data_IF_151789973744
#
_entry.id   IF_151789973744
#
_cell.length_a   1.000
_cell.length_b   1.000
_cell.length_c   1.000
_cell.angle_alpha   90.00
_cell.angle_beta   90.00
_cell.angle_gamma   90.00
#
_symmetry.space_group_name_H-M   'P 1'
#
loop_
_entity.id
_entity.type
_entity.pdbx_description
1 polymer ?
#
# COMPACT_ATOMS: atom_id res chain seq x y z
N UNK A 1 -18.83 -14.51 -2.39
CA UNK A 1 -19.63 -13.55 -2.75
C UNK A 1 -18.78 -12.74 -3.82
N UNK A 2 -17.16 -12.81 -3.51
CA UNK A 2 -16.39 -11.52 -4.54
C UNK A 2 -16.12 -12.24 -5.46
N UNK A 3 -15.47 -13.35 -5.82
CA UNK A 3 -15.38 -13.43 -6.65
C UNK A 3 -16.55 -14.35 -7.96
N UNK A 4 -17.44 -14.52 -7.47
CA UNK A 4 -18.98 -14.57 -8.21
C UNK A 4 -19.38 -13.29 -8.81
N UNK A 5 -19.17 -12.32 -7.93
CA UNK A 5 -19.47 -10.70 -8.69
C UNK A 5 -18.57 -10.22 -9.74
N UNK A 6 -17.11 -10.51 -9.52
CA UNK A 6 -16.18 -10.61 -10.58
C UNK A 6 -16.78 -11.32 -11.86
N UNK A 7 -17.01 -12.79 -11.52
CA UNK A 7 -17.02 -13.47 -12.62
C UNK A 7 -18.52 -13.18 -13.79
N UNK A 8 -19.74 -12.52 -12.93
CA UNK A 8 -20.91 -11.47 -13.43
C UNK A 8 -19.96 -10.90 -13.99
N UNK A 9 -19.37 -9.84 -13.27
CA UNK A 9 -18.95 -8.68 -14.10
C UNK A 9 -17.92 -9.03 -15.36
N UNK A 10 -17.17 -9.89 -15.69
CA UNK A 10 -16.52 -10.31 -16.45
C UNK A 10 -17.15 -10.96 -17.54
N UNK A 11 -17.93 -11.91 -17.30
CA UNK A 11 -19.31 -12.11 -18.21
C UNK A 11 -20.03 -11.19 -18.96
N UNK A 12 -20.44 -10.04 -18.28
CA UNK A 12 -20.99 -8.99 -18.73
C UNK A 12 -20.16 -8.27 -19.40
N UNK A 13 -18.98 -8.41 -19.54
CA UNK A 13 -18.11 -7.54 -20.86
C UNK A 13 -18.05 -8.65 -21.55
N UNK A 14 -17.85 -10.15 -21.41
CA UNK A 14 -17.98 -10.89 -22.88
C UNK A 14 -16.64 -11.92 -22.14
N UNK A 15 -16.26 -11.79 -21.16
CA UNK A 15 -15.12 -12.98 -20.48
C UNK A 15 -16.03 -13.68 -19.33
N UNK A 16 -16.12 -15.05 -19.94
CA UNK A 16 -17.06 -16.23 -19.36
C UNK A 16 -15.89 -17.43 -18.51
N UNK A 17 -15.86 -16.54 -17.09
CA UNK A 17 -15.21 -17.39 -16.64
C UNK A 17 -16.22 -17.94 -15.49
N UNK A 18 -16.21 -19.02 -14.74
CA UNK A 18 -16.71 -19.42 -13.67
C UNK A 18 -16.03 -18.58 -12.14
N UNK A 19 -16.47 -18.44 -10.88
CA UNK A 19 -15.92 -17.34 -9.63
C UNK A 19 -15.03 -18.71 -8.72
N UNK A 20 -14.89 -19.70 -9.59
CA UNK A 20 -13.66 -21.22 -8.68
C UNK A 20 -12.62 -20.47 -10.15
N UNK A 21 -12.61 -20.52 -11.43
CA UNK A 21 -11.85 -20.10 -12.41
C UNK A 21 -11.05 -18.92 -12.12
N UNK A 22 -12.24 -17.81 -11.71
CA UNK A 22 -11.41 -16.25 -11.59
C UNK A 22 -10.43 -16.11 -10.10
N UNK A 23 -10.86 -17.51 -9.42
CA UNK A 23 -10.26 -17.20 -7.59
C UNK A 23 -8.81 -18.27 -8.32
N UNK A 24 -8.69 -19.13 -9.03
CA UNK A 24 -7.94 -19.61 -9.03
C UNK A 24 -6.70 -19.20 -10.03
N UNK A 25 -7.19 -18.48 -11.30
CA UNK A 25 -6.29 -18.20 -11.79
C UNK A 25 -5.68 -16.74 -11.41
N UNK A 26 -6.34 -16.13 -10.75
CA UNK A 26 -5.95 -14.93 -9.58
C UNK A 26 -5.10 -15.60 -8.46
N UNK A 27 -5.24 -16.42 -8.13
CA UNK A 27 -4.11 -16.81 -6.95
C UNK A 27 -2.54 -17.74 -7.78
N UNK A 28 -3.39 -18.17 -9.00
CA UNK A 28 -1.57 -18.95 -9.48
C UNK A 28 -0.97 -17.61 -9.77
N UNK A 29 -1.59 -16.82 -10.83
CA UNK A 29 -0.58 -15.64 -11.17
C UNK A 29 0.47 -14.85 -10.04
N UNK A 30 -0.53 -14.71 -8.94
CA UNK A 30 0.41 -14.18 -7.94
C UNK A 30 1.11 -15.53 -7.58
N UNK A 31 1.16 -16.19 -7.41
CA UNK A 31 2.10 -17.56 -6.29
C UNK A 31 2.91 -17.82 -7.98
N UNK A 32 2.93 -17.26 -8.67
CA UNK A 32 3.93 -17.12 -10.24
C UNK A 32 4.63 -15.88 -10.10
N UNK A 33 3.91 -14.53 -9.79
CA UNK A 33 4.69 -13.62 -10.17
C UNK A 33 5.67 -13.60 -8.75
N UNK A 34 5.02 -14.26 -7.38
CA UNK A 34 6.30 -14.27 -6.41
C UNK A 34 7.26 -15.39 -6.80
N UNK A 35 7.08 -16.46 -7.24
CA UNK A 35 7.99 -17.45 -6.96
C UNK A 35 9.31 -16.95 -8.59
N UNK A 36 9.02 -16.20 -9.27
CA UNK A 36 9.50 -15.27 -10.54
C UNK A 36 10.55 -14.27 -9.98
N UNK A 37 10.53 -13.54 -8.64
CA UNK A 37 10.76 -12.71 -8.23
C UNK A 37 12.17 -13.05 -7.72
N UNK A 38 13.04 -12.25 -7.74
CA UNK A 38 14.05 -12.55 -7.10
C UNK A 38 14.21 -11.54 -5.82
N UNK A 39 13.48 -10.59 -5.70
CA UNK A 39 13.41 -9.82 -4.39
C UNK A 39 13.30 -10.59 -3.25
N UNK A 40 14.11 -10.72 -1.73
CA UNK A 40 13.67 -10.67 -0.74
C UNK A 40 12.26 -10.91 -0.40
N UNK A 41 11.54 -9.89 -0.52
CA UNK A 41 10.25 -9.09 -0.07
C UNK A 41 9.48 -8.92 -1.27
N UNK A 42 9.14 -9.44 -2.05
CA UNK A 42 8.52 -9.48 -2.99
C UNK A 42 7.28 -8.53 -3.34
N UNK A 43 6.89 -7.99 -4.24
CA UNK A 43 5.51 -7.11 -4.31
C UNK A 43 5.23 -7.94 -5.38
N UNK A 44 3.87 -7.96 -5.64
CA UNK A 44 2.67 -8.26 -6.88
C UNK A 44 2.37 -6.81 -7.92
N UNK A 45 2.29 -7.48 -8.98
CA UNK A 45 1.14 -6.12 -9.96
C UNK A 45 0.11 -6.81 -9.97
N UNK A 46 -0.77 -5.80 -9.21
CA UNK A 46 -1.99 -6.53 -9.49
C UNK A 46 -2.93 -6.00 -11.05
N UNK A 47 -2.02 -5.28 -11.52
CA UNK A 47 -2.85 -4.55 -13.08
C UNK A 47 -1.99 -5.81 -13.83
N UNK A 48 -0.98 -6.59 -13.76
CA UNK A 48 -0.16 -7.40 -14.42
C UNK A 48 -1.19 -8.75 -14.53
N UNK A 49 -1.25 -8.60 -13.10
CA UNK A 49 -2.41 -9.99 -12.77
C UNK A 49 -3.50 -10.36 -13.70
N UNK A 50 -4.30 -8.86 -13.34
CA UNK A 50 -5.56 -8.90 -14.42
C UNK A 50 -5.13 -9.02 -15.90
N UNK A 51 -4.06 -8.60 -15.72
CA UNK A 51 -4.02 -8.53 -17.25
C UNK A 51 -3.53 -9.93 -18.23
N UNK A 52 -3.26 -9.99 -17.77
CA UNK A 52 -2.50 -11.82 -17.93
C UNK A 52 -3.92 -12.82 -17.94
N UNK A 53 -4.59 -12.43 -16.76
CA UNK A 53 -6.25 -13.02 -16.99
C UNK A 53 -6.80 -12.97 -18.16
N UNK A 54 -7.40 -12.06 -18.60
CA UNK A 54 -8.25 -11.17 -19.57
C UNK A 54 -7.20 -11.93 -20.65
N UNK A 55 -5.99 -11.81 -20.59
CA UNK A 55 -5.29 -12.46 -22.26
C UNK A 55 -5.58 -13.48 -22.36
N UNK A 56 -5.39 -14.16 -21.44
CA UNK A 56 -5.53 -15.74 -21.54
C UNK A 56 -6.79 -16.75 -21.55
N UNK A 57 -8.37 -15.59 -21.16
CA UNK A 57 -9.03 -16.11 -21.18
C UNK A 57 -9.73 -16.35 -23.35
N UNK A 58 -9.72 -17.00 -24.24
CA UNK A 58 -9.57 -18.18 -25.11
C UNK A 58 -10.82 -16.90 -25.81
N UNK A 59 -11.51 -16.09 -25.22
CA UNK A 59 -13.09 -15.94 -25.82
C UNK A 59 -12.71 -14.67 -26.41
N UNK A 60 -12.08 -15.17 -27.82
CA UNK A 60 -11.84 -14.37 -29.39
C UNK A 60 -13.04 -13.14 -29.41
N UNK A 61 -14.40 -13.53 -28.91
CA UNK A 61 -15.52 -12.50 -29.16
C UNK A 61 -15.28 -11.03 -28.43
N UNK A 62 -14.66 -11.33 -27.25
CA UNK A 62 -14.56 -9.83 -26.56
C UNK A 62 -13.36 -9.10 -27.38
N UNK A 63 -12.70 -9.42 -28.25
CA UNK A 63 -11.86 -8.80 -28.73
C UNK A 63 -12.60 -7.42 -30.05
N UNK A 64 -14.23 -8.11 -30.47
CA UNK A 64 -14.64 -7.47 -31.50
C UNK A 64 -15.44 -6.18 -30.88
N UNK A 65 -15.32 -5.66 -29.36
CA UNK A 65 -16.04 -4.92 -28.57
C UNK A 65 -14.41 -4.60 -28.54
N UNK A 66 -14.36 -3.54 -29.28
CA UNK A 66 -12.89 -2.39 -29.48
C UNK A 66 -12.60 -1.68 -27.64
N UNK A 67 -12.81 -2.84 -26.81
CA UNK A 67 -12.85 -2.24 -25.37
C UNK A 67 -11.39 -1.91 -25.00
N UNK A 68 -10.34 -0.47 -25.05
CA UNK A 68 -9.46 -0.44 -24.54
C UNK A 68 -9.15 -1.36 -23.42
N UNK A 69 -7.89 -2.42 -23.53
CA UNK A 69 -8.02 -3.46 -22.44
C UNK A 69 -7.33 -2.96 -21.24
N UNK A 70 -6.54 -1.80 -21.42
CA UNK A 70 -6.21 -1.07 -19.90
C UNK A 70 -7.04 -0.89 -18.81
N UNK A 71 -7.98 -0.07 -19.77
CA UNK A 71 -9.53 0.25 -19.07
C UNK A 71 -10.05 -0.62 -18.53
N UNK A 72 -10.32 -1.54 -19.16
CA UNK A 72 -11.06 -2.99 -18.68
C UNK A 72 -10.04 -3.05 -17.55
N UNK A 73 -9.01 -3.94 -17.51
CA UNK A 73 -8.33 -3.86 -16.54
C UNK A 73 -7.99 -3.23 -15.13
N UNK A 74 -8.41 -1.82 -15.11
CA UNK A 74 -8.61 -0.93 -14.25
C UNK A 74 -9.82 -0.71 -13.38
N UNK A 75 -11.20 -1.53 -14.70
CA UNK A 75 -12.63 -1.65 -13.52
C UNK A 75 -12.30 -2.77 -12.67
N UNK A 76 -11.72 -4.09 -13.22
CA UNK A 76 -11.63 -4.71 -12.66
C UNK A 76 -11.01 -4.44 -11.46
N UNK A 77 -9.54 -3.73 -11.22
CA UNK A 77 -9.45 -3.48 -10.45
C UNK A 77 -9.62 -3.03 -9.29
N UNK A 78 -10.07 -2.20 -9.65
CA UNK A 78 -10.99 -1.05 -8.81
C UNK A 78 -12.47 -1.95 -7.96
N UNK A 79 -13.18 -3.01 -8.78
CA UNK A 79 -14.01 -3.65 -8.64
C UNK A 79 -13.53 -4.78 -7.77
N UNK A 80 -12.66 -5.36 -7.84
CA UNK A 80 -12.00 -6.52 -6.91
C UNK A 80 -11.89 -5.80 -5.53
N UNK A 81 -10.68 -4.71 -5.29
CA UNK A 81 -10.60 -4.05 -4.35
C UNK A 81 -12.20 -3.55 -3.36
N UNK A 82 -13.29 -3.16 -3.93
CA UNK A 82 -14.44 -2.52 -3.80
C UNK A 82 -15.03 -3.63 -2.88
N UNK A 83 -15.02 -5.00 -3.82
CA UNK A 83 -15.76 -6.03 -3.21
C UNK A 83 -14.76 -7.10 -2.20
N UNK A 84 -13.59 -6.52 -2.16
CA UNK A 84 -12.41 -7.23 -1.03
C UNK A 84 -12.59 -6.96 0.42
N UNK A 85 -12.47 -4.95 0.03
CA UNK A 85 -12.74 -4.36 1.70
C UNK A 85 -13.84 -4.49 2.31
N UNK A 86 -13.16 -4.93 3.76
CA UNK A 86 -14.60 -5.19 4.26
C UNK A 86 -15.04 -3.30 4.86
N UNK A 87 -13.57 -2.46 5.15
CA UNK A 87 -13.75 -1.05 5.69
C UNK A 87 -12.42 -0.44 5.00
N UNK A 88 -12.82 1.11 5.12
CA UNK A 88 -12.49 2.42 4.65
C UNK A 88 -12.38 3.44 5.10
N UNK A 89 -11.83 3.89 6.29
CA UNK A 89 -12.11 5.15 7.12
C UNK A 89 -10.24 5.33 7.60
N UNK A 90 -10.12 6.77 7.81
CA UNK A 90 -9.40 7.19 8.70
C UNK A 90 -9.38 6.81 10.43
N UNK A 91 -8.32 6.88 10.59
CA UNK A 91 -8.35 6.33 12.57
C UNK A 91 -8.97 7.98 12.98
N UNK A 92 -9.77 8.21 14.12
CA UNK A 92 -9.79 8.94 14.55
C UNK A 92 -9.22 9.98 14.99
N UNK A 93 -9.21 11.41 14.92
CA UNK A 93 -8.07 12.56 14.55
C UNK A 93 -6.58 12.57 13.97
N UNK A 94 -6.37 11.66 12.69
CA UNK A 94 -5.54 11.85 11.51
C UNK A 94 -5.14 12.68 10.71
N UNK A 95 -6.70 13.12 10.60
CA UNK A 95 -6.29 14.45 9.22
C UNK A 95 -5.74 15.51 10.48
N UNK A 96 -6.68 15.90 11.48
CA UNK A 96 -5.69 16.97 12.35
C UNK A 96 -4.70 17.19 12.70
N UNK A 97 -3.64 15.47 12.98
CA UNK A 97 -2.37 15.56 13.22
C UNK A 97 -1.64 15.29 11.89
N UNK A 98 -2.27 15.30 11.22
CA UNK A 98 -1.26 15.31 9.52
C UNK A 98 -1.28 16.75 9.36
N UNK A 99 -2.56 17.50 9.43
CA UNK A 99 -2.49 19.14 8.97
C UNK A 99 -1.35 20.04 10.50
N UNK A 100 -1.51 19.21 11.56
CA UNK A 100 -0.09 19.99 12.26
C UNK A 100 0.77 19.64 11.81
N UNK A 101 1.18 18.44 11.79
CA UNK A 101 2.39 17.81 10.81
C UNK A 101 2.98 18.78 9.88
N UNK A 102 2.31 18.87 8.78
CA UNK A 102 2.18 19.53 8.11
C UNK A 102 2.96 21.23 7.72
N UNK A 103 2.52 21.91 9.20
CA UNK A 103 3.26 22.89 9.52
C UNK A 103 4.51 23.21 9.37
N UNK A 104 5.06 22.25 9.86
CA UNK A 104 6.68 22.36 10.59
C UNK A 104 7.53 21.08 9.78
N UNK A 105 6.87 19.65 9.37
CA UNK A 105 7.08 19.25 8.73
C UNK A 105 7.24 18.60 6.86
N UNK A 106 8.19 18.14 6.29
CA UNK A 106 7.87 17.58 5.31
C UNK A 106 6.98 16.38 5.34
N UNK A 107 5.71 15.55 4.63
CA UNK A 107 5.58 14.73 5.09
C UNK A 107 5.19 13.15 3.79
N UNK A 108 5.61 12.26 4.04
CA UNK A 108 6.21 11.09 3.20
C UNK A 108 4.93 10.17 3.74
N UNK A 109 4.63 9.24 2.37
CA UNK A 109 4.07 7.91 3.05
C UNK A 109 5.19 7.24 1.95
N UNK A 110 5.44 5.70 3.05
CA UNK A 110 6.06 4.44 2.47
C UNK A 110 5.28 3.66 2.49
N UNK A 111 4.33 2.81 1.32
CA UNK A 111 3.45 1.89 1.80
C UNK A 111 3.13 0.85 1.09
N UNK A 112 3.05 -0.64 1.34
CA UNK A 112 2.90 -1.92 1.08
C UNK A 112 1.28 -1.87 0.49
N UNK A 113 1.19 -1.34 -0.97
CA UNK A 113 0.39 -1.49 -1.52
C UNK A 113 0.63 -1.14 -2.94
N UNK A 114 -0.21 -1.09 -3.70
CA UNK A 114 -0.90 -1.11 -5.46
C UNK A 114 -0.94 0.52 -5.43
N UNK A 115 -0.34 1.00 -6.54
CA UNK A 115 -0.24 2.44 -6.69
C UNK A 115 -2.18 2.42 -7.21
N UNK A 116 -2.26 1.64 -7.75
CA UNK A 116 -3.77 2.23 -8.83
C UNK A 116 -4.53 2.24 -7.50
N UNK A 117 -4.46 1.70 -6.45
CA UNK A 117 -5.65 1.83 -5.17
C UNK A 117 -4.99 2.86 -4.37
N UNK A 118 -4.09 3.17 -3.83
CA UNK A 118 -3.82 3.57 -2.74
C UNK A 118 -3.90 5.24 -3.58
N UNK A 119 -3.82 5.79 -4.14
CA UNK A 119 -3.50 6.64 -4.91
C UNK A 119 -5.32 7.89 -4.54
N UNK A 120 -6.04 6.87 -5.14
CA UNK A 120 -7.27 6.97 -4.99
C UNK A 120 -8.23 6.82 -3.65
N UNK A 121 -7.29 6.60 -2.94
CA UNK A 121 -7.84 6.01 -1.71
C UNK A 121 -7.47 6.99 -0.70
N UNK A 122 -6.40 7.80 -0.57
CA UNK A 122 -5.69 8.85 -0.39
C UNK A 122 -6.68 10.66 -1.08
N UNK A 123 -7.20 10.85 -2.19
CA UNK A 123 -7.60 11.40 -2.48
C UNK A 123 -9.14 11.53 -1.81
N UNK A 124 -9.63 10.37 -1.85
CA UNK A 124 -10.79 10.24 -0.66
C UNK A 124 -11.19 10.50 0.22
N UNK A 125 -10.00 10.43 1.27
CA UNK A 125 -9.92 11.37 2.39
C UNK A 125 -9.60 12.42 2.20
N UNK A 126 -8.82 12.90 1.51
CA UNK A 126 -8.65 14.44 0.76
C UNK A 126 -7.36 14.66 1.75
N UNK A 127 -6.45 13.74 1.93
CA UNK A 127 -5.25 13.38 2.39
C UNK A 127 -3.71 13.68 1.53
N UNK A 128 -4.25 13.37 0.35
CA UNK A 128 -3.60 12.91 -0.93
C UNK A 128 -2.52 14.03 -0.86
N UNK A 129 -2.66 15.58 -0.71
CA UNK A 129 -2.16 16.48 -1.09
C UNK A 129 -1.35 16.94 0.36
N UNK A 130 -1.09 16.33 1.23
CA UNK A 130 -0.84 16.56 2.83
C UNK A 130 1.16 16.09 2.40
N UNK A 131 0.76 15.16 1.36
CA UNK A 131 2.09 14.26 1.53
C UNK A 131 3.00 15.07 0.56
N UNK A 132 4.56 15.04 0.49
CA UNK A 132 5.66 15.73 -0.33
C UNK A 132 6.21 14.48 -0.72
N UNK A 133 5.56 13.46 -0.47
CA UNK A 133 6.72 12.12 -1.13
C UNK A 133 5.60 10.55 -0.96
N UNK A 134 4.94 10.19 -2.21
CA UNK A 134 4.41 9.08 -2.28
C UNK A 134 5.53 7.97 -2.65
N UNK A 135 5.88 6.87 -2.10
CA UNK A 135 6.23 5.76 -2.60
C UNK A 135 5.97 4.58 -1.98
N UNK A 136 4.85 3.83 -2.78
CA UNK A 136 4.57 2.10 -2.70
C UNK A 136 5.32 1.06 -3.61
N UNK A 137 5.22 0.18 -2.78
CA UNK A 137 5.73 -0.92 -3.04
C UNK A 137 5.91 -1.32 -4.53
N UNK A 138 4.41 -1.41 -5.16
CA UNK A 138 3.99 -1.73 -6.40
C UNK A 138 4.65 -0.99 -7.75
N UNK A 139 5.04 0.16 -7.20
CA UNK A 139 6.49 0.91 -8.36
C UNK A 139 7.90 0.43 -8.34
N UNK A 140 7.68 -0.52 -7.53
CA UNK A 140 9.66 -0.98 -6.75
C UNK A 140 9.73 -2.46 -7.20
N UNK A 141 8.09 -3.01 -7.03
CA UNK A 141 8.59 -4.48 -7.47
C UNK A 141 9.01 -5.53 -5.55
N UNK A 142 9.11 -4.70 -4.89
CA UNK A 142 9.72 -5.23 -3.45
C UNK A 142 8.79 -3.94 -2.24
N UNK A 143 8.66 -4.58 -1.23
CA UNK A 143 7.81 -4.64 0.20
C UNK A 143 8.97 -4.50 1.52
N UNK A 144 8.46 -3.37 2.12
CA UNK A 144 8.88 -3.43 3.13
C UNK A 144 8.77 -4.72 4.02
N UNK A 145 10.71 -4.83 5.06
CA UNK A 145 11.21 -3.93 5.46
C UNK A 145 12.00 -3.54 4.84
N UNK A 146 12.42 -3.77 3.46
CA UNK A 146 13.28 -3.57 2.71
C UNK A 146 13.31 -1.89 2.81
N UNK A 147 15.00 -1.79 3.26
CA UNK A 147 15.20 -0.18 2.99
C UNK A 147 15.06 0.60 2.29
N UNK A 148 15.40 -0.12 1.00
CA UNK A 148 14.89 0.87 -0.90
C UNK A 148 13.99 1.77 -0.75
N UNK A 149 12.96 0.71 -0.18
CA UNK A 149 11.72 2.13 0.11
C UNK A 149 11.92 3.65 0.59
N UNK A 150 12.26 2.89 2.24
CA UNK A 150 12.60 4.45 3.19
C UNK A 150 13.78 5.28 2.64
N UNK A 151 14.58 4.81 1.71
CA UNK A 151 15.78 5.96 1.43
C UNK A 151 15.12 6.25 -0.15
N UNK A 152 13.99 5.70 -0.39
CA UNK A 152 13.46 6.34 -1.90
C UNK A 152 12.96 7.56 -1.75
N UNK A 153 12.04 7.43 -0.34
CA UNK A 153 10.93 8.70 -0.03
C UNK A 153 11.97 9.36 0.62
N UNK A 154 12.59 9.02 1.95
CA UNK A 154 13.79 10.40 2.01
C UNK A 154 14.52 11.32 0.79
N UNK A 155 15.06 10.67 -0.50
CA UNK A 155 15.48 11.24 -1.72
C UNK A 155 14.42 12.01 -1.63
N UNK A 156 13.38 11.36 -2.20
CA UNK A 156 12.37 12.83 -2.59
C UNK A 156 11.89 13.58 -2.10
N UNK A 157 11.68 13.68 -0.44
CA UNK A 157 11.95 14.34 0.81
C UNK A 157 13.33 15.47 0.98
N UNK A 158 14.23 14.59 0.14
CA UNK A 158 15.33 15.87 0.62
C UNK A 158 16.21 16.13 1.91
N UNK A 159 15.69 14.81 2.55
CA UNK A 159 16.36 14.72 3.78
C UNK A 159 16.95 13.20 4.14
N UNK A 160 18.35 13.87 5.17
CA UNK A 160 18.65 12.22 5.78
C UNK A 160 18.05 11.23 6.91
N UNK A 161 18.37 10.19 6.65
CA UNK A 161 17.78 9.04 7.63
C UNK A 161 17.67 9.42 9.03
N UNK A 162 18.45 9.91 9.70
CA UNK A 162 18.71 10.93 11.28
C UNK A 162 17.66 11.89 11.46
N UNK A 163 17.61 12.65 9.96
CA UNK A 163 16.40 13.74 10.30
C UNK A 163 14.88 13.04 10.01
N UNK A 164 15.02 11.81 10.25
CA UNK A 164 13.53 11.95 9.63
C UNK A 164 13.01 10.70 10.51
N UNK A 165 11.38 10.53 10.95
CA UNK A 165 11.18 10.13 11.95
C UNK A 165 9.50 8.72 10.73
N UNK A 166 10.26 7.72 10.97
CA UNK A 166 9.04 6.83 10.48
C UNK A 166 7.93 6.25 11.57
N UNK A 167 6.63 6.61 11.06
CA UNK A 167 5.30 6.06 11.80
C UNK A 167 4.79 4.92 11.24
N UNK A 168 4.66 3.72 12.28
CA UNK A 168 4.19 2.70 11.78
C UNK A 168 3.43 1.58 12.73
N UNK A 169 2.83 0.47 12.36
CA UNK A 169 2.05 -0.42 13.15
C UNK A 169 2.58 -1.56 12.98
N UNK A 170 3.69 -1.71 12.57
CA UNK A 170 4.33 -3.42 12.25
C UNK A 170 5.89 -3.59 12.73
N UNK A 171 5.73 -4.06 13.45
CA UNK A 171 7.40 -3.95 14.18
C UNK A 171 8.49 -4.68 13.50
N UNK A 172 8.27 -5.81 12.61
CA UNK A 172 8.99 -5.94 11.57
C UNK A 172 8.68 -5.10 10.00
N UNK A 173 7.55 -5.15 9.81
CA UNK A 173 7.49 -4.74 8.16
C UNK A 173 8.24 -2.64 8.31
N UNK A 174 7.89 -1.77 9.40
CA UNK A 174 7.86 -0.89 9.29
C UNK A 174 8.99 -0.50 9.93
N UNK A 175 8.64 -0.49 11.53
CA UNK A 175 10.05 -0.56 12.89
C UNK A 175 11.45 -0.91 12.35
N UNK A 176 11.56 -2.40 12.26
CA UNK A 176 13.18 -2.59 11.08
C UNK A 176 13.11 -2.10 10.23
N UNK A 177 12.32 -2.22 9.30
CA UNK A 177 12.31 -1.61 8.21
C UNK A 177 13.17 0.24 7.93
N UNK A 178 12.62 1.10 9.05
CA UNK A 178 13.04 2.33 9.42
C UNK A 178 14.60 2.28 10.01
N UNK A 179 14.74 1.51 10.46
CA UNK A 179 15.57 1.16 11.67
C UNK A 179 17.01 0.86 10.95
N UNK A 180 16.94 -0.27 9.86
CA UNK A 180 17.53 -0.64 9.31
C UNK A 180 18.88 0.52 8.05
N UNK A 181 17.92 1.44 8.34
CA UNK A 181 18.67 2.91 7.04
C UNK A 181 18.68 3.91 8.22
N UNK A 182 19.03 3.79 9.31
CA UNK A 182 19.22 4.94 10.11
C UNK A 182 17.83 5.67 10.81
N UNK A 183 16.77 5.69 9.95
CA UNK A 183 15.59 6.54 10.69
C UNK A 183 15.44 6.22 12.11
N UNK A 184 14.91 6.96 12.72
CA UNK A 184 13.98 7.56 14.37
C UNK A 184 12.79 6.41 14.09
N UNK A 185 12.32 5.72 15.17
CA UNK A 185 10.55 5.11 14.20
C UNK A 185 9.51 5.07 15.56
N UNK A 186 8.66 4.86 14.88
CA UNK A 186 7.24 5.33 16.42
C UNK A 186 6.06 4.24 15.92
N UNK A 187 6.29 3.49 16.73
CA UNK A 187 5.31 2.22 16.57
C UNK A 187 3.78 3.15 17.67
N UNK A 188 2.71 2.54 16.67
CA UNK A 188 1.29 3.09 16.45
C UNK A 188 0.58 1.76 17.15
N UNK A 189 0.34 1.60 18.29
CA UNK A 189 -0.80 0.60 18.87
C UNK A 189 -1.97 0.28 18.15
N UNK A 190 -2.13 -0.09 17.04
CA UNK A 190 -3.08 -0.36 16.34
C UNK A 190 -3.87 -1.82 16.62
N UNK A 191 -5.17 -2.04 16.58
CA UNK A 191 -5.27 -3.60 16.07
C UNK A 191 -4.98 -4.43 14.98
N UNK A 192 -4.08 -3.75 14.07
CA UNK A 192 -3.13 -4.76 13.16
C UNK A 192 -1.55 -4.12 13.31
N UNK A 193 -1.47 -5.25 12.11
CA UNK A 193 0.43 -5.34 12.31
C UNK A 193 0.91 -6.00 13.34
N UNK A 194 2.13 -6.33 13.38
CA UNK A 194 2.83 -7.14 14.42
C UNK A 194 3.19 -6.12 15.45
N UNK A 195 3.02 -6.62 16.60
CA UNK A 195 3.60 -5.85 17.95
C UNK A 195 4.41 -5.94 19.13
N UNK A 196 5.38 -7.22 18.25
CA UNK A 196 6.14 -7.91 19.08
C UNK A 196 7.63 -7.27 18.76
N UNK A 197 7.84 -6.66 20.16
CA UNK A 197 8.98 -5.72 20.28
C UNK A 197 10.44 -6.32 20.24
N UNK A 198 10.72 -7.69 20.64
CA UNK A 198 11.99 -8.41 20.33
C UNK A 198 12.41 -8.28 18.74
N UNK A 199 11.47 -8.15 17.50
CA UNK A 199 11.55 -8.40 16.30
C UNK A 199 12.46 -7.03 15.78
N UNK A 200 11.92 -6.00 16.32
CA UNK A 200 12.89 -4.74 16.26
C UNK A 200 12.48 -3.51 17.45
N UNK A 201 13.32 -2.86 18.18
CA UNK A 201 12.61 -1.55 19.22
C UNK A 201 12.55 -0.55 18.64
N UNK A 202 11.10 0.28 18.53
CA UNK A 202 11.08 1.67 18.14
C UNK A 202 11.42 2.54 19.10
N UNK A 203 11.58 3.59 18.63
CA UNK A 203 11.81 4.68 19.38
C UNK A 203 10.91 5.50 20.10
N UNK A 204 9.72 5.40 19.62
CA UNK A 204 8.73 5.86 20.52
C UNK A 204 7.64 4.50 20.13
N UNK A 205 6.71 4.38 21.53
CA UNK A 205 5.34 3.76 21.41
C UNK A 205 4.16 4.80 21.59
N UNK A 206 3.44 4.50 20.28
CA UNK A 206 1.76 5.36 20.81
C UNK A 206 0.29 4.78 20.73
N UNK A 207 -0.30 5.05 21.46
CA UNK A 207 -2.17 4.60 21.46
C UNK A 207 -2.63 5.03 19.80
N UNK A 208 -1.79 6.03 19.56
CA UNK A 208 -2.80 6.86 18.50
C UNK A 208 -1.81 7.81 17.99
N UNK A 209 -1.79 7.86 16.41
CA UNK A 209 -1.08 9.57 15.63
C UNK A 209 -1.36 10.61 15.95
N UNK A 210 -2.78 10.70 16.88
CA UNK A 210 -2.84 11.86 17.51
C UNK A 210 -2.20 12.26 18.48
N UNK A 211 -1.34 11.46 19.31
CA UNK A 211 -0.39 11.84 19.63
C UNK A 211 0.88 12.05 19.60
N UNK A 212 1.30 11.80 17.81
CA UNK A 212 2.91 12.46 17.46
C UNK A 212 3.05 13.88 17.13
N UNK A 213 1.97 14.85 17.90
CA UNK A 213 2.43 16.56 17.56
C UNK A 213 3.07 16.84 19.12
N UNK A 214 2.50 16.38 20.01
CA UNK A 214 3.06 15.94 21.72
C UNK A 214 4.74 15.62 21.91
N UNK A 215 4.63 14.73 21.06
CA UNK A 215 6.13 13.96 21.04
C UNK A 215 6.74 14.64 20.70
N UNK A 216 6.54 15.04 18.88
CA UNK A 216 7.52 15.86 18.54
C UNK A 216 7.84 17.29 18.99
N UNK A 217 7.26 17.79 19.39
CA UNK A 217 7.44 19.01 20.51
C UNK A 217 8.13 18.87 21.42
N UNK A 218 8.01 17.71 22.31
CA UNK A 218 9.03 17.25 23.29
C UNK A 218 10.40 16.91 22.95
N UNK A 219 10.73 16.84 21.70
CA UNK A 219 11.79 16.26 21.59
C UNK A 219 12.94 17.61 20.41
N UNK A 220 11.79 18.66 19.91
CA UNK A 220 12.24 20.18 20.06
C UNK A 220 12.76 20.85 20.67
N UNK A 221 12.62 20.60 21.98
CA UNK A 221 12.91 21.28 23.34
C UNK A 221 13.78 21.21 23.89
N UNK A 222 14.14 19.48 23.31
CA UNK A 222 15.79 18.91 24.09
C UNK A 222 17.00 19.42 23.13
N UNK A 223 16.53 19.42 22.12
CA UNK A 223 17.92 19.83 21.14
C UNK A 223 18.29 21.16 20.91
#
# INVERSE_FOLDING_TARGET
HVYDNLAKFLSYRGVYLSADEVKWFYFEKIAKQLKNSKEQYPEIDVRRIWYEILSASENKDVYNLKLNKSTFVKDVVVLHRALSRKRIRLYPRVFEALTWLKRSFRLGVVSDAQRCIVLPELKIFGIHDMFDAIVVSSDYGFRKPDGRLFLSCLKKLGVSPEEAVFVGNDTFRDIQGANSVGMGSVLVMTEYGNKDQSVAKPTFVVNSVAELPGILRSAESKS
#
